data_IF_746696917249
#
_entry.id   IF_746696917249
#
_cell.length_a   1.000
_cell.length_b   1.000
_cell.length_c   1.000
_cell.angle_alpha   90.00
_cell.angle_beta   90.00
_cell.angle_gamma   90.00
#
_symmetry.space_group_name_H-M   'P 1'
#
loop_
_entity.id
_entity.type
_entity.pdbx_description
1 polymer ?
#
# COMPACT_ATOMS: atom_id res chain seq x y z
N UNK A 1 4.14 28.76 -1.02
CA UNK A 1 4.25 29.10 0.48
C UNK A 1 2.50 29.46 0.61
N UNK A 2 2.30 30.23 -0.10
CA UNK A 2 1.28 31.11 -0.16
C UNK A 2 -0.05 30.36 -0.39
N UNK A 3 0.04 29.27 -1.14
CA UNK A 3 -1.72 28.02 -1.31
C UNK A 3 -1.42 27.21 -0.25
N UNK A 4 -0.17 27.00 0.64
CA UNK A 4 -0.16 26.56 2.04
C UNK A 4 -0.89 27.15 3.07
N UNK A 5 -0.77 28.22 3.09
CA UNK A 5 -1.85 29.45 4.23
C UNK A 5 -2.58 29.50 4.23
N UNK A 6 -3.20 29.54 2.84
CA UNK A 6 -4.66 29.49 2.23
C UNK A 6 -5.04 27.97 2.81
N UNK A 7 -4.70 27.18 2.31
CA UNK A 7 -5.28 25.81 2.96
C UNK A 7 -5.04 25.77 4.80
N UNK A 8 -4.29 26.07 5.10
CA UNK A 8 -4.38 25.58 6.26
C UNK A 8 -5.48 27.08 7.40
N UNK A 9 -5.88 27.82 6.28
CA UNK A 9 -6.62 28.96 7.18
C UNK A 9 -7.97 28.33 6.48
N UNK A 10 -8.01 27.82 5.73
CA UNK A 10 -9.41 27.20 5.31
C UNK A 10 -9.87 26.07 6.48
N UNK A 11 -9.02 25.03 6.41
CA UNK A 11 -8.89 24.25 7.24
C UNK A 11 -9.18 24.66 8.83
N UNK A 12 -8.19 25.55 9.41
CA UNK A 12 -9.10 25.99 10.72
C UNK A 12 -9.96 26.76 10.85
N UNK A 13 -11.17 27.47 9.75
CA UNK A 13 -12.44 28.07 9.76
C UNK A 13 -12.95 27.19 9.73
N UNK A 14 -12.93 25.82 8.94
CA UNK A 14 -14.25 24.88 8.44
C UNK A 14 -13.98 24.07 9.61
N UNK A 15 -13.10 23.99 10.89
CA UNK A 15 -12.52 23.57 11.89
C UNK A 15 -13.47 24.45 13.09
N UNK A 16 -13.22 25.80 12.53
CA UNK A 16 -14.05 26.36 13.85
C UNK A 16 -15.74 26.22 13.85
N UNK A 17 -15.74 26.65 12.10
CA UNK A 17 -17.60 26.23 12.35
C UNK A 17 -18.14 24.83 12.52
N UNK A 18 -17.46 23.88 12.04
CA UNK A 18 -17.64 22.67 12.63
C UNK A 18 -18.30 22.15 14.12
N UNK A 19 -17.24 22.99 15.04
CA UNK A 19 -17.13 22.63 16.35
C UNK A 19 -17.93 23.54 17.15
N UNK A 20 -18.49 24.93 16.39
CA UNK A 20 -19.73 25.61 16.61
C UNK A 20 -20.39 24.94 16.33
N UNK A 21 -21.08 24.32 15.36
CA UNK A 21 -22.52 23.94 15.04
C UNK A 21 -22.56 22.52 15.97
N UNK A 22 -21.73 22.32 16.18
CA UNK A 22 -21.99 20.70 17.39
C UNK A 22 -21.85 21.09 19.15
N UNK A 23 -21.80 22.83 19.19
CA UNK A 23 -21.58 23.36 20.42
C UNK A 23 -20.45 22.03 21.19
N UNK A 24 -19.21 22.46 20.63
CA UNK A 24 -17.98 21.46 21.17
C UNK A 24 -17.73 21.61 22.66
N UNK A 25 -17.97 22.93 23.14
CA UNK A 25 -17.59 23.12 24.94
C UNK A 25 -18.68 22.67 25.72
N UNK A 26 -19.73 22.09 25.07
CA UNK A 26 -21.13 22.44 26.39
C UNK A 26 -21.14 20.73 26.10
N UNK A 27 -20.49 19.78 25.01
CA UNK A 27 -20.65 18.86 24.49
C UNK A 27 -19.66 17.64 25.81
N UNK A 28 -20.49 16.31 25.86
CA UNK A 28 -19.80 15.26 27.13
C UNK A 28 -18.45 14.56 26.43
N UNK A 29 -16.99 13.97 26.80
CA UNK A 29 -16.29 14.18 26.58
C UNK A 29 -16.42 13.13 25.22
N UNK A 30 -17.27 11.97 25.54
CA UNK A 30 -17.48 10.91 24.17
C UNK A 30 -17.81 11.30 22.72
N UNK A 31 -18.71 12.53 23.10
CA UNK A 31 -18.87 12.99 22.14
C UNK A 31 -17.86 13.87 21.25
N UNK A 32 -16.97 14.43 22.00
CA UNK A 32 -15.99 15.32 22.04
C UNK A 32 -14.68 14.16 20.78
N UNK A 33 -14.59 13.24 21.36
CA UNK A 33 -13.46 11.46 21.05
C UNK A 33 -14.18 11.46 19.86
N UNK A 34 -15.69 11.01 19.85
CA UNK A 34 -16.04 10.61 18.68
C UNK A 34 -16.06 11.94 17.24
N UNK A 35 -15.94 12.73 17.86
CA UNK A 35 -16.06 14.10 16.40
C UNK A 35 -14.40 14.24 16.49
N UNK A 36 -13.29 13.79 16.69
CA UNK A 36 -12.14 14.16 16.38
C UNK A 36 -11.70 12.69 16.02
N UNK A 37 -12.24 11.53 16.59
CA UNK A 37 -12.09 10.58 15.34
C UNK A 37 -12.94 10.05 14.23
N UNK A 38 -13.74 11.35 13.91
CA UNK A 38 -14.57 11.01 12.58
C UNK A 38 -14.12 12.29 11.70
N UNK A 39 -12.89 13.57 12.57
CA UNK A 39 -12.98 14.37 11.21
C UNK A 39 -11.09 14.38 11.36
N UNK A 40 -10.39 13.62 12.28
CA UNK A 40 -8.91 13.86 11.90
C UNK A 40 -8.42 12.30 11.83
N UNK A 41 -9.05 11.14 12.83
CA UNK A 41 -8.29 10.02 12.48
C UNK A 41 -8.50 9.00 11.59
N UNK A 42 -9.61 9.09 11.26
CA UNK A 42 -10.79 8.39 10.41
C UNK A 42 -9.98 8.71 8.45
N UNK A 43 -10.25 10.14 8.26
CA UNK A 43 -9.51 10.64 7.28
C UNK A 43 -8.50 9.95 6.80
N UNK A 44 -7.22 9.97 8.08
CA UNK A 44 -6.06 10.03 7.89
C UNK A 44 -5.46 8.56 7.83
N UNK A 45 -6.51 7.17 8.52
CA UNK A 45 -6.35 6.43 8.61
C UNK A 45 -6.79 5.67 7.42
N UNK A 46 -7.40 6.32 6.80
CA UNK A 46 -8.03 5.88 5.19
C UNK A 46 -7.01 6.03 4.30
N UNK A 47 -6.37 7.22 4.39
CA UNK A 47 -5.65 7.86 3.52
C UNK A 47 -4.59 7.13 2.25
N UNK A 48 -4.42 5.68 2.76
CA UNK A 48 -3.65 4.65 1.92
C UNK A 48 -4.86 4.48 0.84
N UNK A 49 -6.10 4.00 1.36
CA UNK A 49 -6.79 3.81 0.36
C UNK A 49 -7.29 4.50 -1.28
N UNK A 50 -6.29 6.10 -0.73
CA UNK A 50 -6.52 7.50 -1.57
C UNK A 50 -5.24 7.41 -2.62
N UNK A 51 -4.39 7.70 -1.80
CA UNK A 51 -3.10 7.69 -2.11
C UNK A 51 -1.83 6.25 -2.09
N UNK A 52 -1.02 6.05 -2.86
CA UNK A 52 -0.55 4.77 -3.29
C UNK A 52 0.65 5.32 -2.31
N UNK A 53 1.22 4.38 -2.02
CA UNK A 53 2.18 4.14 -0.45
C UNK A 53 3.86 4.58 -1.67
N UNK A 54 4.57 4.97 -1.00
CA UNK A 54 5.76 5.25 -1.74
C UNK A 54 6.23 4.30 -2.18
N UNK A 55 6.71 3.99 -3.74
CA UNK A 55 7.06 2.87 -4.02
C UNK A 55 8.34 3.24 -5.31
N UNK A 56 9.14 2.59 -5.91
CA UNK A 56 9.98 2.74 -7.03
C UNK A 56 9.39 3.29 -8.08
N UNK A 57 9.86 4.18 -9.21
CA UNK A 57 9.80 4.55 -10.68
C UNK A 57 10.27 3.02 -11.24
N UNK A 58 9.01 2.42 -12.06
CA UNK A 58 9.57 1.26 -12.87
C UNK A 58 8.85 1.39 -14.28
N UNK A 59 9.61 1.35 -15.41
CA UNK A 59 9.21 1.58 -16.23
C UNK A 59 9.22 0.25 -17.52
N UNK A 60 8.31 0.52 -18.19
CA UNK A 60 8.41 -0.67 -19.63
C UNK A 60 7.82 -2.15 -19.16
N UNK A 61 8.95 -3.24 -18.86
CA UNK A 61 8.66 -4.27 -18.80
C UNK A 61 8.47 -4.70 -17.25
N UNK A 62 9.15 -3.81 -16.38
CA UNK A 62 8.93 -3.95 -15.20
C UNK A 62 7.75 -3.09 -14.36
N UNK A 63 7.24 -2.44 -14.98
CA UNK A 63 5.90 -2.42 -14.83
C UNK A 63 4.96 -2.98 -15.12
N UNK A 64 5.00 -3.88 -16.19
CA UNK A 64 4.01 -4.89 -16.44
C UNK A 64 4.05 -5.67 -15.64
N UNK A 65 5.50 -6.30 -15.44
CA UNK A 65 5.57 -7.07 -14.07
C UNK A 65 4.91 -6.63 -12.82
N UNK A 66 5.45 -5.65 -11.88
CA UNK A 66 4.34 -5.18 -10.95
C UNK A 66 2.85 -4.75 -11.02
N UNK A 67 2.51 -4.44 -12.07
CA UNK A 67 0.83 -4.32 -12.58
C UNK A 67 0.18 -5.63 -12.37
N UNK A 68 0.95 -6.73 -12.77
CA UNK A 68 0.48 -7.98 -12.75
C UNK A 68 0.46 -8.80 -11.55
N UNK A 69 1.81 -8.74 -11.19
CA UNK A 69 1.69 -9.36 -9.82
C UNK A 69 0.91 -8.25 -8.86
N UNK A 70 0.71 -7.27 -8.74
CA UNK A 70 -0.48 -6.58 -7.98
C UNK A 70 -1.31 -6.79 -8.02
N UNK A 71 -2.27 -7.10 -9.70
CA UNK A 71 -3.74 -7.93 -9.97
C UNK A 71 -3.43 -9.40 -9.52
N UNK A 72 -2.58 -10.02 -9.38
CA UNK A 72 -2.58 -10.99 -8.80
C UNK A 72 -2.73 -11.02 -7.41
N UNK A 73 -2.30 -10.43 -6.96
CA UNK A 73 -2.30 -10.44 -5.45
C UNK A 73 -3.79 -10.16 -5.05
N UNK A 74 -4.02 -9.06 -5.59
CA UNK A 74 -5.60 -8.47 -5.08
C UNK A 74 -6.75 -9.17 -5.64
N UNK A 75 -6.23 -9.87 -6.91
CA UNK A 75 -7.69 -10.80 -7.42
C UNK A 75 -7.47 -12.08 -7.03
N UNK A 76 -6.32 -12.83 -7.40
CA UNK A 76 -6.51 -14.09 -7.33
C UNK A 76 -5.92 -14.31 -5.87
N UNK A 77 -5.32 -13.86 -5.12
CA UNK A 77 -5.04 -14.28 -3.81
C UNK A 77 -5.89 -13.19 -2.86
N UNK A 78 -6.48 -12.53 -3.64
CA UNK A 78 -7.27 -11.89 -2.03
C UNK A 78 -6.71 -11.31 -1.08
N UNK A 79 -5.52 -10.87 -1.18
CA UNK A 79 -4.37 -10.01 0.38
C UNK A 79 -5.32 -8.68 0.84
N UNK A 80 -5.53 -8.04 -0.16
CA UNK A 80 -6.26 -6.22 -0.17
C UNK A 80 -7.40 -7.09 0.77
N UNK A 81 -7.58 -5.90 1.65
CA UNK A 81 -9.21 -6.12 2.74
C UNK A 81 -9.61 -5.62 3.59
N UNK A 82 -9.42 -5.54 5.09
CA UNK A 82 -9.54 -4.88 5.54
C UNK A 82 -8.02 -4.43 6.63
N UNK A 83 -6.86 -5.36 6.81
CA UNK A 83 -6.20 -5.37 7.34
C UNK A 83 -5.04 -4.82 6.04
N UNK A 84 -4.88 -5.48 5.14
CA UNK A 84 -4.14 -4.76 3.73
C UNK A 84 -4.96 -3.94 3.03
N UNK A 85 -4.18 -2.31 3.09
CA UNK A 85 -5.27 -1.39 2.32
C UNK A 85 -4.42 -1.27 0.73
N UNK A 86 -3.42 -1.53 0.90
CA UNK A 86 -2.54 -1.29 -0.48
C UNK A 86 -1.40 -2.46 -0.58
N UNK A 87 -0.79 -2.48 -1.60
CA UNK A 87 0.44 -3.16 -1.84
C UNK A 87 1.14 -1.52 -2.41
N UNK A 88 2.30 -2.07 -2.32
CA UNK A 88 3.58 -1.24 -2.85
C UNK A 88 4.80 -2.07 -3.54
N UNK A 89 4.99 -1.46 -4.77
CA UNK A 89 6.28 -2.68 -5.28
C UNK A 89 7.73 -2.26 -4.34
N UNK A 90 8.36 -3.20 -3.79
CA UNK A 90 9.08 -2.75 -3.21
C UNK A 90 10.50 -3.23 -4.08
N UNK A 91 10.46 -4.36 -4.63
CA UNK A 91 11.71 -5.04 -5.77
C UNK A 91 11.19 -6.21 -6.64
N UNK A 92 12.02 -6.31 -8.01
CA UNK A 92 11.98 -7.08 -8.97
C UNK A 92 13.05 -7.63 -9.13
N UNK A 93 13.00 -9.13 -9.14
CA UNK A 93 14.17 -10.17 -9.50
C UNK A 93 13.89 -10.99 -10.66
N UNK A 94 14.28 -11.16 -11.58
CA UNK A 94 15.01 -12.30 -12.27
C UNK A 94 15.44 -13.63 -11.99
N UNK A 95 14.70 -14.79 -11.56
CA UNK A 95 15.36 -16.19 -10.69
C UNK A 95 14.90 -17.27 -11.75
N UNK A 96 15.95 -18.41 -11.64
CA UNK A 96 15.89 -19.91 -12.15
C UNK A 96 14.76 -20.12 -11.37
N UNK A 97 14.03 -21.08 -11.54
CA UNK A 97 13.13 -22.28 -11.27
C UNK A 97 13.80 -23.34 -10.20
N UNK A 98 14.50 -23.58 -10.83
CA UNK A 98 15.54 -24.61 -10.49
C UNK A 98 16.70 -24.17 -9.05
N UNK A 99 17.03 -23.16 -8.37
CA UNK A 99 18.54 -22.85 -7.72
C UNK A 99 18.52 -21.27 -7.04
N UNK A 100 17.71 -20.99 -6.85
CA UNK A 100 17.71 -19.34 -6.47
C UNK A 100 18.64 -18.70 -6.94
N UNK A 101 19.43 -18.96 -8.41
CA UNK A 101 20.38 -18.63 -8.67
C UNK A 101 20.06 -17.84 -10.45
N UNK A 102 21.02 -16.71 -11.04
CA UNK A 102 20.67 -16.36 -12.02
C UNK A 102 20.62 -17.42 -13.22
N UNK A 103 19.33 -16.66 -13.69
CA UNK A 103 18.61 -17.73 -15.20
C UNK A 103 19.66 -18.24 -15.63
N UNK A 104 20.31 -19.27 -16.42
CA UNK A 104 21.09 -19.77 -17.40
C UNK A 104 20.80 -19.59 -19.18
N UNK A 105 19.69 -19.45 -19.17
CA UNK A 105 18.60 -19.60 -20.07
C UNK A 105 16.93 -18.68 -19.81
N UNK A 106 16.44 -17.77 -20.82
CA UNK A 106 15.53 -16.96 -20.76
C UNK A 106 14.27 -17.84 -20.18
N UNK A 107 13.99 -19.28 -21.23
CA UNK A 107 13.12 -20.62 -20.67
C UNK A 107 12.93 -20.83 -19.29
N UNK A 108 13.79 -20.61 -18.26
CA UNK A 108 13.86 -21.59 -17.05
C UNK A 108 14.27 -20.31 -16.31
N UNK A 109 13.33 -18.92 -17.03
CA UNK A 109 13.15 -17.43 -16.02
C UNK A 109 12.31 -17.43 -15.53
N UNK A 110 12.13 -17.08 -13.93
CA UNK A 110 10.99 -16.70 -13.57
C UNK A 110 10.66 -15.53 -12.67
N UNK A 111 10.08 -14.30 -13.17
CA UNK A 111 9.67 -13.13 -12.71
C UNK A 111 9.46 -13.13 -11.59
N UNK A 112 10.25 -13.03 -10.46
CA UNK A 112 9.41 -12.52 -8.97
C UNK A 112 9.68 -10.99 -8.38
N UNK A 113 8.15 -10.79 -7.85
CA UNK A 113 7.65 -9.72 -7.20
C UNK A 113 8.04 -9.22 -6.20
N UNK A 114 8.79 -8.95 -5.37
CA UNK A 114 8.23 -8.09 -3.92
C UNK A 114 7.36 -6.98 -4.10
N UNK A 115 6.34 -7.35 -3.45
CA UNK A 115 5.48 -6.66 -2.74
C UNK A 115 5.16 -6.53 -1.16
N UNK A 116 5.09 -5.42 -0.88
CA UNK A 116 4.49 -4.27 0.74
C UNK A 116 3.81 -4.08 1.08
N UNK A 117 2.77 -4.86 2.14
CA UNK A 117 1.34 -4.13 2.03
C UNK A 117 1.76 -3.48 3.47
N UNK A 118 0.49 -2.68 3.23
CA UNK A 118 0.01 -1.08 3.68
C UNK A 118 -1.02 -1.54 4.24
N UNK A 119 -1.56 -1.22 6.09
CA UNK A 119 -2.81 -1.21 6.49
C UNK A 119 -3.03 0.66 6.58
N UNK A 120 -4.11 0.98 7.85
CA UNK A 120 -4.50 1.98 8.03
C UNK A 120 -2.79 3.04 8.23
N UNK A 121 -3.00 4.35 7.89
CA UNK A 121 -2.16 5.46 8.39
C UNK A 121 -0.55 5.02 7.80
N UNK A 122 -0.57 4.05 6.57
CA UNK A 122 0.86 3.75 6.02
C UNK A 122 1.90 2.84 6.53
N UNK A 123 0.97 2.21 7.52
CA UNK A 123 1.64 1.19 8.77
C UNK A 123 2.36 0.17 7.56
N UNK A 124 3.18 -0.60 7.23
CA UNK A 124 3.93 -1.74 6.87
C UNK A 124 3.37 -2.70 7.50
N UNK A 125 2.87 -4.02 6.90
CA UNK A 125 2.37 -5.21 7.71
C UNK A 125 2.55 -6.68 7.41
N UNK A 126 2.69 -6.68 6.07
CA UNK A 126 3.53 -8.12 5.39
C UNK A 126 4.49 -7.57 4.36
N UNK A 127 5.40 -8.59 3.91
CA UNK A 127 5.42 -8.60 2.66
C UNK A 127 5.39 -10.30 1.43
N UNK A 128 4.83 -9.92 0.64
CA UNK A 128 4.82 -10.69 -0.37
C UNK A 128 5.50 -11.24 -1.41
N UNK A 129 6.24 -12.57 -1.72
CA UNK A 129 7.00 -12.45 -2.71
C UNK A 129 5.68 -13.37 -4.01
N UNK A 130 5.79 -12.89 -5.12
CA UNK A 130 4.83 -13.53 -6.08
C UNK A 130 5.80 -13.82 -6.98
N UNK A 131 5.63 -14.81 -7.73
CA UNK A 131 6.52 -15.94 -8.66
C UNK A 131 5.45 -15.52 -10.06
N UNK A 132 5.54 -15.33 -10.98
CA UNK A 132 4.89 -14.99 -12.11
C UNK A 132 6.22 -15.94 -13.46
N UNK A 133 5.06 -16.35 -14.29
CA UNK A 133 5.62 -17.23 -15.04
C UNK A 133 6.57 -16.45 -15.86
N UNK A 134 7.51 -17.27 -16.93
CA UNK A 134 8.70 -16.44 -17.39
C UNK A 134 7.32 -15.27 -18.67
N UNK A 135 6.69 -15.27 -19.27
CA UNK A 135 5.65 -14.44 -19.96
C UNK A 135 5.33 -12.79 -18.95
N UNK A 136 5.46 -13.53 -17.59
CA UNK A 136 4.91 -12.19 -16.76
C UNK A 136 3.26 -11.85 -16.55
N UNK A 137 2.75 -12.81 -16.85
CA UNK A 137 1.34 -12.60 -17.17
C UNK A 137 0.63 -13.32 -15.61
N UNK A 138 1.04 -14.62 -15.67
CA UNK A 138 0.57 -15.49 -14.45
C UNK A 138 1.01 -15.54 -13.35
N UNK A 139 0.76 -15.64 -12.56
CA UNK A 139 1.07 -15.84 -11.13
C UNK A 139 1.07 -17.27 -10.93
N UNK A 140 2.51 -17.54 -10.53
CA UNK A 140 2.61 -19.01 -10.19
C UNK A 140 2.42 -19.48 -8.70
N UNK A 141 2.98 -18.86 -7.77
CA UNK A 141 3.24 -19.06 -6.40
C UNK A 141 2.98 -17.17 -5.61
N UNK A 142 2.57 -17.62 -4.49
CA UNK A 142 2.38 -16.12 -3.53
C UNK A 142 3.05 -16.71 -2.08
N UNK A 143 4.25 -16.33 -2.03
CA UNK A 143 4.95 -16.15 -0.54
C UNK A 143 4.53 -15.50 -0.10
N UNK A 144 3.59 -15.18 1.59
CA UNK A 144 4.06 -14.13 2.55
C UNK A 144 4.88 -14.41 3.15
N UNK A 145 5.48 -13.22 3.55
CA UNK A 145 6.76 -13.03 4.01
C UNK A 145 6.94 -11.73 5.57
N UNK A 146 7.38 -12.27 6.54
CA UNK A 146 8.00 -10.99 7.47
C UNK A 146 8.53 -9.62 6.95
N UNK A 147 7.87 -8.60 8.07
CA UNK A 147 8.38 -7.45 7.42
C UNK A 147 10.05 -6.72 7.85
N UNK A 148 10.42 -7.74 8.90
CA UNK A 148 11.64 -7.42 9.55
C UNK A 148 12.63 -8.51 8.20
N UNK A 149 12.49 -8.80 7.65
CA UNK A 149 13.21 -9.91 7.08
C UNK A 149 13.95 -9.60 5.59
N UNK A 150 14.91 -10.14 4.68
CA UNK A 150 14.98 -9.78 3.42
C UNK A 150 13.42 -10.55 2.72
N UNK A 151 12.98 -9.64 1.33
CA UNK A 151 12.60 -10.83 0.56
C UNK A 151 12.94 -12.30 0.05
N UNK A 152 14.01 -11.78 -0.05
CA UNK A 152 14.49 -13.03 -0.95
C UNK A 152 15.80 -13.67 -0.02
N UNK A 153 15.48 -13.64 1.04
CA UNK A 153 16.00 -14.73 2.12
C UNK A 153 15.14 -15.91 2.57
#
# INVERSE_FOLDING_TARGET
>A
MLMLWLLWLGALLIWRLLALSIEWWNRSLRTRLLFIFFLVILPWALLPRILNPPQPQTEGEELRLSINARRAAEFTYRITGVWVQRLALEDIRRTSVASGLPPASAEESVSQVCLRGYTYFFVPWRRYRISLDPSGVTALSLDELSVDGSCWE
#
